data_IF_264240691926
#
_entry.id   IF_264240691926
#
_cell.length_a   1.000
_cell.length_b   1.000
_cell.length_c   1.000
_cell.angle_alpha   90.00
_cell.angle_beta   90.00
_cell.angle_gamma   90.00
#
_symmetry.space_group_name_H-M   'P 1'
#
loop_
_entity.id
_entity.type
_entity.pdbx_description
1 polymer ?
#
# COMPACT_ATOMS: atom_id res chain seq x y z
N UNK A 1 -0.59 -24.72 -7.69
CA UNK A 1 -0.07 -24.16 -6.35
C UNK A 1 -1.38 -24.00 -5.46
N UNK A 2 -1.48 -24.66 -3.83
CA UNK A 2 -2.31 -24.39 -3.58
C UNK A 2 -1.71 -22.72 -2.53
N UNK A 3 -2.09 -21.71 -2.52
CA UNK A 3 -1.64 -20.75 -1.54
C UNK A 3 -2.52 -20.43 -0.46
N UNK A 4 -1.65 -20.49 0.68
CA UNK A 4 -2.39 -20.38 1.99
C UNK A 4 -2.66 -19.03 2.33
N UNK A 5 -3.52 -18.52 3.20
CA UNK A 5 -3.46 -17.12 3.80
C UNK A 5 -3.08 -17.05 4.82
N UNK A 6 -2.54 -18.50 5.84
CA UNK A 6 -2.08 -18.42 6.92
C UNK A 6 -1.68 -20.21 7.13
N UNK A 7 -0.38 -19.98 7.90
CA UNK A 7 -0.05 -21.22 8.31
C UNK A 7 0.43 -21.28 10.04
N UNK A 8 -0.01 -22.27 10.70
CA UNK A 8 0.04 -21.85 12.23
C UNK A 8 0.39 -23.48 12.49
N UNK A 9 1.30 -23.38 13.13
CA UNK A 9 2.95 -24.09 13.95
C UNK A 9 1.74 -24.37 15.32
N UNK A 10 1.35 -25.55 15.50
CA UNK A 10 0.59 -25.74 17.02
C UNK A 10 1.19 -26.43 17.89
N UNK A 11 1.34 -25.73 18.84
CA UNK A 11 2.52 -26.45 20.26
C UNK A 11 3.97 -25.99 19.39
N UNK A 12 3.90 -25.05 18.98
CA UNK A 12 5.68 -24.91 18.77
C UNK A 12 6.54 -24.55 19.87
N UNK A 13 6.01 -24.24 21.18
CA UNK A 13 6.41 -24.47 22.60
C UNK A 13 4.79 -24.79 23.02
N UNK A 14 5.43 -25.34 24.68
CA UNK A 14 4.14 -25.95 25.36
C UNK A 14 3.00 -24.91 25.57
N UNK A 15 2.10 -25.28 25.36
CA UNK A 15 0.64 -24.66 24.92
C UNK A 15 0.62 -22.84 24.14
N UNK A 16 1.96 -23.13 23.09
CA UNK A 16 2.22 -21.76 22.56
C UNK A 16 2.17 -22.32 20.77
N UNK A 17 1.47 -22.05 20.15
CA UNK A 17 1.32 -21.55 18.51
C UNK A 17 1.91 -20.50 17.97
N UNK A 18 2.52 -20.40 16.68
CA UNK A 18 3.22 -19.72 16.05
C UNK A 18 1.86 -19.63 14.48
N UNK A 19 1.64 -18.55 14.80
CA UNK A 19 1.11 -17.53 13.05
C UNK A 19 1.94 -16.94 12.31
N UNK A 20 1.81 -17.55 11.14
CA UNK A 20 2.32 -16.77 9.72
C UNK A 20 1.17 -16.85 9.11
N UNK A 21 0.94 -15.16 8.76
CA UNK A 21 0.26 -14.88 7.79
C UNK A 21 0.75 -13.75 6.97
N UNK A 22 -0.21 -13.53 6.04
CA UNK A 22 0.10 -12.24 4.97
C UNK A 22 -0.77 -11.36 5.21
N UNK A 23 -0.35 -10.31 5.53
CA UNK A 23 -1.33 -9.12 5.65
C UNK A 23 -0.71 -8.01 5.05
N UNK A 24 -1.61 -6.88 4.05
CA UNK A 24 -0.99 -5.93 3.25
C UNK A 24 0.42 -6.54 2.19
N UNK A 25 0.46 -7.49 1.79
CA UNK A 25 1.85 -7.92 1.07
C UNK A 25 3.27 -8.02 2.34
N UNK A 26 2.72 -8.64 3.77
CA UNK A 26 4.14 -8.18 4.33
C UNK A 26 3.35 -9.54 4.87
N UNK A 27 4.64 -10.32 5.22
CA UNK A 27 4.74 -11.50 5.87
C UNK A 27 4.60 -11.08 7.69
N UNK A 28 3.97 -11.11 8.22
CA UNK A 28 3.75 -11.31 9.52
C UNK A 28 3.53 -12.47 10.54
N UNK A 29 3.82 -12.56 12.00
CA UNK A 29 3.95 -13.79 12.74
C UNK A 29 3.30 -13.66 14.16
N UNK A 30 2.28 -14.00 14.52
CA UNK A 30 2.02 -13.86 16.37
C UNK A 30 2.58 -15.44 16.67
N UNK A 31 2.29 -15.19 17.94
CA UNK A 31 2.57 -15.80 19.31
C UNK A 31 1.16 -15.77 19.76
N UNK A 32 0.53 -16.73 20.01
CA UNK A 32 -0.84 -17.62 20.34
C UNK A 32 -0.46 -18.14 21.73
N UNK A 33 -0.74 -17.31 23.02
CA UNK A 33 0.14 -18.20 24.29
C UNK A 33 -1.18 -18.49 24.80
N UNK A 34 -1.77 -19.92 24.82
CA UNK A 34 -2.85 -20.48 25.74
C UNK A 34 -2.90 -20.34 26.81
N UNK A 35 -4.00 -20.40 27.82
CA UNK A 35 -4.03 -21.05 28.96
C UNK A 35 -2.70 -21.93 29.57
N UNK A 36 -1.99 -21.61 30.31
CA UNK A 36 -1.09 -22.40 31.04
C UNK A 36 0.47 -22.34 30.18
N UNK A 37 0.13 -21.85 29.04
CA UNK A 37 1.25 -21.66 27.93
C UNK A 37 2.43 -20.45 28.95
N UNK A 38 3.41 -20.09 28.61
CA UNK A 38 5.03 -19.30 29.40
C UNK A 38 5.49 -19.13 28.61
N UNK A 39 5.13 -17.32 28.42
CA UNK A 39 5.90 -16.64 27.57
C UNK A 39 7.34 -16.55 27.51
N UNK A 40 8.13 -17.16 28.66
CA UNK A 40 9.28 -17.50 28.93
C UNK A 40 9.52 -18.49 28.19
N UNK A 41 9.01 -19.72 27.33
CA UNK A 41 9.55 -20.30 26.49
C UNK A 41 9.57 -19.93 25.47
N UNK A 42 9.01 -18.97 25.19
CA UNK A 42 9.35 -18.06 23.89
C UNK A 42 10.52 -17.52 23.41
N UNK A 43 11.65 -18.62 22.75
CA UNK A 43 13.56 -18.20 22.59
C UNK A 43 13.67 -18.08 21.00
N UNK A 44 13.67 -17.43 20.51
CA UNK A 44 14.12 -17.21 19.24
C UNK A 44 15.50 -17.06 19.14
N UNK A 45 15.86 -17.64 18.49
CA UNK A 45 17.73 -17.29 18.16
C UNK A 45 18.05 -17.31 16.60
N UNK A 46 18.40 -15.72 16.25
CA UNK A 46 18.86 -15.45 14.60
C UNK A 46 20.11 -16.15 14.55
N UNK A 47 19.87 -16.31 13.28
CA UNK A 47 21.46 -17.32 12.98
C UNK A 47 21.81 -16.12 11.17
N UNK A 48 22.79 -15.85 11.22
CA UNK A 48 23.51 -15.30 9.69
C UNK A 48 22.87 -14.04 9.71
N UNK A 49 23.20 -13.11 10.55
CA UNK A 49 22.85 -11.94 11.31
C UNK A 49 24.76 -11.35 11.42
N UNK A 50 24.67 -10.22 10.72
CA UNK A 50 25.90 -9.68 11.34
C UNK A 50 26.09 -8.98 12.60
N UNK A 51 25.16 -8.63 13.09
CA UNK A 51 24.85 -8.04 14.39
C UNK A 51 23.36 -7.88 14.23
N UNK A 52 23.34 -8.17 15.96
CA UNK A 52 22.11 -7.98 16.52
C UNK A 52 21.49 -7.07 17.84
N UNK A 53 21.07 -5.94 17.90
CA UNK A 53 20.84 -5.03 19.01
C UNK A 53 19.55 -4.53 19.11
N UNK A 54 19.17 -4.06 20.53
CA UNK A 54 18.25 -3.38 20.65
C UNK A 54 18.80 -1.31 20.69
N UNK A 55 17.73 -1.00 19.88
CA UNK A 55 17.86 0.70 19.87
C UNK A 55 16.51 1.58 20.48
N UNK A 56 16.53 1.37 22.14
CA UNK A 56 15.09 2.05 22.61
C UNK A 56 14.57 0.75 22.94
N UNK A 57 13.08 0.59 21.56
CA UNK A 57 12.29 -0.45 22.25
C UNK A 57 11.89 -0.83 20.83
N UNK A 58 12.84 -1.00 19.98
CA UNK A 58 13.60 -1.23 18.61
C UNK A 58 14.68 -2.62 18.25
N UNK A 59 14.43 -3.74 17.61
CA UNK A 59 15.12 -4.51 17.45
C UNK A 59 15.61 -4.51 16.49
N UNK A 60 17.10 -4.23 15.98
CA UNK A 60 17.88 -3.69 14.87
C UNK A 60 18.63 -5.33 14.45
N UNK A 61 18.39 -5.51 12.98
CA UNK A 61 18.77 -6.46 12.92
C UNK A 61 19.83 -6.59 11.64
N UNK A 62 21.32 -6.70 11.16
CA UNK A 62 21.97 -6.27 11.08
C UNK A 62 22.44 -7.53 9.60
N UNK A 63 21.91 -7.39 8.40
CA UNK A 63 22.38 -8.26 7.54
C UNK A 63 23.63 -7.66 6.61
N UNK A 64 24.14 -8.64 5.43
CA UNK A 64 24.62 -8.25 4.77
C UNK A 64 24.20 -7.48 3.57
N UNK A 65 22.67 -7.48 3.23
CA UNK A 65 22.07 -6.61 2.40
C UNK A 65 21.29 -5.57 2.85
N UNK A 66 21.54 -5.19 4.54
CA UNK A 66 20.78 -3.89 4.54
C UNK A 66 20.03 -4.09 6.71
N UNK A 67 19.93 -3.57 7.18
CA UNK A 67 19.28 -3.52 8.71
C UNK A 67 17.49 -3.98 8.30
N UNK A 68 17.18 -4.53 8.96
CA UNK A 68 15.97 -4.88 8.90
C UNK A 68 15.68 -4.77 10.61
N UNK A 69 14.34 -3.65 10.81
CA UNK A 69 14.04 -2.87 11.90
C UNK A 69 12.73 -3.62 12.61
N UNK A 70 12.29 -4.46 13.40
CA UNK A 70 11.20 -4.72 14.20
C UNK A 70 11.54 -3.82 15.08
N UNK A 71 9.79 -3.05 15.20
CA UNK A 71 9.07 -2.48 16.13
C UNK A 71 8.71 -2.91 17.68
N UNK A 72 8.90 -1.92 18.15
CA UNK A 72 8.17 -2.56 19.78
C UNK A 72 6.85 -3.94 19.85
N UNK A 73 7.08 -5.05 20.26
CA UNK A 73 6.10 -6.30 19.97
C UNK A 73 4.60 -5.71 21.03
N UNK A 74 3.58 -6.06 19.84
CA UNK A 74 1.92 -5.86 20.82
C UNK A 74 2.13 -6.85 21.34
N UNK A 75 1.62 -6.92 22.51
CA UNK A 75 0.98 -7.72 23.00
C UNK A 75 -0.72 -7.95 23.80
N UNK A 76 -1.88 -8.15 23.61
CA UNK A 76 -3.12 -8.47 23.94
C UNK A 76 -3.59 -9.28 24.55
N UNK A 77 -4.93 -9.21 25.18
CA UNK A 77 -6.00 -10.39 25.60
C UNK A 77 -7.28 -9.56 24.90
N UNK A 78 -8.20 -10.35 24.67
CA UNK A 78 -9.16 -10.26 24.94
C UNK A 78 -10.32 -10.46 26.17
N UNK A 79 -10.42 -9.83 26.97
CA UNK A 79 -11.32 -9.43 27.71
C UNK A 79 -13.01 -8.74 28.15
N UNK A 80 -13.55 -10.06 28.37
CA UNK A 80 -15.10 -9.25 28.33
C UNK A 80 -15.27 -8.77 26.57
N UNK A 81 -15.08 -9.67 25.70
CA UNK A 81 -15.30 -9.31 24.39
C UNK A 81 -14.59 -8.12 23.95
N UNK A 82 -13.43 -7.16 24.51
CA UNK A 82 -12.67 -6.10 24.22
C UNK A 82 -11.18 -6.54 24.30
N UNK A 83 -10.26 -6.32 23.40
CA UNK A 83 -8.91 -5.88 23.25
C UNK A 83 -8.52 -4.95 24.30
N UNK A 84 -7.37 -5.61 25.23
CA UNK A 84 -6.96 -5.06 26.54
C UNK A 84 -5.49 -5.16 26.20
N UNK A 85 -4.71 -4.15 25.70
CA UNK A 85 -3.67 -4.16 25.86
C UNK A 85 -2.35 -4.31 26.98
N UNK A 86 -1.32 -5.63 26.63
CA UNK A 86 -0.34 -6.11 27.73
C UNK A 86 1.05 -5.36 27.36
N UNK A 87 1.42 -4.90 28.42
CA UNK A 87 3.11 -4.03 28.47
C UNK A 87 3.64 -5.43 27.97
N UNK A 88 4.80 -5.47 27.21
CA UNK A 88 5.68 -6.23 26.62
C UNK A 88 6.72 -5.20 25.95
N UNK A 89 7.82 -6.28 26.26
CA UNK A 89 9.02 -5.48 25.62
C UNK A 89 9.97 -6.16 25.13
N UNK A 90 11.42 -6.38 24.19
CA UNK A 90 12.11 -7.48 23.93
C UNK A 90 13.09 -7.70 24.94
N UNK A 91 13.69 -8.59 25.12
CA UNK A 91 14.84 -9.20 25.89
C UNK A 91 15.61 -9.63 24.62
N UNK A 92 16.99 -8.98 24.63
CA UNK A 92 18.18 -9.81 23.68
C UNK A 92 18.87 -10.36 24.79
N UNK A 93 19.09 -11.39 24.65
CA UNK A 93 20.83 -12.35 25.04
C UNK A 93 21.90 -12.47 23.80
N UNK A 94 22.74 -11.69 23.60
CA UNK A 94 23.45 -12.15 22.38
C UNK A 94 22.68 -12.40 21.22
N UNK A 95 22.73 -13.25 20.70
CA UNK A 95 21.32 -13.45 19.40
C UNK A 95 20.15 -14.18 19.48
N UNK A 96 20.08 -14.38 20.74
CA UNK A 96 18.37 -14.60 21.25
C UNK A 96 17.66 -13.62 21.97
N UNK A 97 16.91 -13.76 21.62
CA UNK A 97 15.58 -13.12 21.49
C UNK A 97 14.46 -13.75 22.50
N UNK A 98 13.89 -12.90 23.36
CA UNK A 98 12.76 -13.13 24.13
C UNK A 98 11.36 -11.96 24.83
N UNK A 99 10.65 -12.46 25.31
CA UNK A 99 9.93 -11.42 25.43
C UNK A 99 9.64 -11.18 27.22
N UNK A 100 9.54 -9.72 27.49
CA UNK A 100 9.34 -9.53 28.86
C UNK A 100 7.82 -8.64 29.25
N UNK A 101 7.14 -9.66 29.62
CA UNK A 101 5.69 -9.36 29.72
C UNK A 101 5.09 -8.90 30.81
N UNK A 102 4.48 -7.30 31.52
CA UNK A 102 3.80 -7.49 32.68
C UNK A 102 2.89 -8.35 33.06
N UNK A 103 2.11 -8.66 34.13
CA UNK A 103 0.91 -8.70 34.33
C UNK A 103 0.05 -9.00 33.77
N UNK A 104 -0.56 -10.28 32.94
CA UNK A 104 -1.51 -11.16 32.67
C UNK A 104 -2.46 -11.57 33.43
N UNK A 105 -3.83 -12.06 32.46
CA UNK A 105 -4.48 -13.04 32.98
C UNK A 105 -3.89 -14.55 32.40
N UNK A 106 -3.56 -15.11 33.38
CA UNK A 106 -2.88 -16.38 32.71
C UNK A 106 -4.43 -17.58 32.28
N UNK A 107 -5.68 -17.49 32.61
CA UNK A 107 -6.43 -18.19 31.99
C UNK A 107 -6.84 -17.67 30.92
N UNK A 108 -7.15 -16.52 30.18
CA UNK A 108 -7.19 -16.18 28.67
C UNK A 108 -6.28 -16.24 27.60
N UNK A 109 -6.30 -16.84 26.79
CA UNK A 109 -5.49 -16.65 25.57
C UNK A 109 -4.81 -15.19 25.68
N UNK A 110 -3.38 -15.43 25.33
CA UNK A 110 -2.14 -14.21 25.03
C UNK A 110 -1.76 -13.67 23.89
N UNK A 111 -2.17 -12.89 22.68
CA UNK A 111 -1.31 -12.91 21.95
C UNK A 111 -0.12 -11.74 21.54
N UNK A 112 0.64 -12.31 21.31
CA UNK A 112 2.21 -10.97 20.88
C UNK A 112 1.93 -11.58 19.81
N UNK A 113 1.90 -9.56 18.90
CA UNK A 113 2.05 -9.37 17.73
C UNK A 113 3.05 -8.70 16.86
N UNK A 114 4.37 -8.99 16.42
CA UNK A 114 4.84 -7.44 15.76
C UNK A 114 3.39 -6.56 15.50
N UNK A 115 4.43 -5.54 15.98
CA UNK A 115 3.19 -4.39 15.92
C UNK A 115 3.03 -4.11 15.02
N UNK A 116 1.89 -3.98 14.97
CA UNK A 116 0.49 -2.55 14.43
C UNK A 116 1.30 -1.16 14.87
N UNK A 117 2.25 -0.43 14.19
CA UNK A 117 2.55 0.50 13.91
C UNK A 117 1.13 1.80 14.50
N UNK A 118 0.49 1.94 13.45
CA UNK A 118 -1.22 1.94 13.92
C UNK A 118 -2.24 1.42 12.61
N UNK A 119 -3.37 1.79 13.16
CA UNK A 119 -4.70 1.73 12.13
C UNK A 119 -5.45 3.29 12.09
N UNK A 120 -5.54 3.60 10.89
CA UNK A 120 -6.80 4.84 11.13
C UNK A 120 -7.92 4.78 9.85
N UNK A 121 -8.70 5.31 9.86
CA UNK A 121 -9.89 5.38 9.05
C UNK A 121 -9.47 6.63 8.21
N UNK A 122 -9.77 6.80 6.36
CA UNK A 122 -9.50 8.20 5.89
C UNK A 122 -10.03 9.17 6.91
N UNK A 123 -11.17 8.79 7.29
CA UNK A 123 -12.23 10.05 7.69
C UNK A 123 -12.78 10.25 6.41
N UNK A 124 -12.86 9.97 5.50
CA UNK A 124 -13.80 9.96 4.33
C UNK A 124 -15.60 9.82 4.69
N UNK A 125 -16.15 10.67 4.56
CA UNK A 125 -17.81 10.24 4.15
C UNK A 125 -18.42 9.99 3.04
N UNK A 126 -17.81 9.96 2.08
CA UNK A 126 -18.18 9.30 0.66
C UNK A 126 -17.19 8.01 0.85
N UNK A 127 -17.93 7.45 -0.39
CA UNK A 127 -17.00 5.69 -1.13
C UNK A 127 -15.77 5.95 -1.30
N UNK A 128 -14.90 5.34 -0.76
CA UNK A 128 -13.46 5.47 -1.03
C UNK A 128 -13.26 3.60 -0.86
N UNK A 129 -12.40 3.95 -2.06
CA UNK A 129 -11.41 2.60 -1.97
C UNK A 129 -9.75 2.41 -1.96
N UNK A 130 -9.26 2.15 -1.08
CA UNK A 130 -7.44 1.91 -1.10
C UNK A 130 -6.92 1.17 -2.09
N UNK A 131 -5.96 1.95 -2.53
CA UNK A 131 -5.11 1.23 -3.58
C UNK A 131 -3.66 0.64 -4.01
N UNK A 132 -2.94 2.34 -3.14
CA UNK A 132 -2.11 1.83 -2.90
C UNK A 132 -1.18 2.48 -1.48
N UNK A 133 0.01 2.04 -1.15
CA UNK A 133 0.63 2.81 -0.07
C UNK A 133 1.98 2.73 -0.27
N UNK A 134 2.48 3.83 0.70
CA UNK A 134 4.08 3.97 0.59
C UNK A 134 4.45 4.64 1.79
N UNK A 135 5.97 4.99 2.35
CA UNK A 135 6.26 5.67 3.40
C UNK A 135 7.28 6.24 3.22
N UNK A 136 7.61 7.24 4.25
CA UNK A 136 9.13 7.77 3.93
C UNK A 136 9.77 7.52 5.12
N UNK A 137 11.05 7.97 5.09
CA UNK A 137 12.57 8.09 5.71
C UNK A 137 11.97 8.09 7.15
N UNK A 138 11.23 8.79 7.56
CA UNK A 138 10.08 9.15 8.42
C UNK A 138 8.82 8.12 9.40
N UNK A 139 8.91 7.45 8.88
CA UNK A 139 8.13 6.55 9.05
C UNK A 139 6.64 6.92 9.00
N UNK A 140 6.28 7.86 8.07
CA UNK A 140 4.75 9.01 7.83
C UNK A 140 4.43 7.95 6.52
N UNK A 141 3.46 7.57 6.76
CA UNK A 141 2.46 6.29 5.72
C UNK A 141 1.72 7.56 4.59
N UNK A 142 2.27 7.33 3.45
CA UNK A 142 1.09 7.59 2.55
C UNK A 142 0.05 6.67 2.00
N UNK A 143 -1.22 6.71 1.27
CA UNK A 143 -1.95 6.08 0.81
C UNK A 143 -2.20 7.30 -0.21
N UNK A 144 -3.12 6.07 -1.08
CA UNK A 144 -3.74 6.12 -2.41
C UNK A 144 -4.96 5.98 -2.05
N UNK A 145 -5.95 6.35 -2.61
CA UNK A 145 -7.25 5.99 -2.55
C UNK A 145 -8.29 6.21 -4.17
N UNK A 146 -9.20 6.45 -4.66
CA UNK A 146 -10.17 6.91 -5.31
C UNK A 146 -11.37 6.86 -4.07
N UNK A 147 -11.94 8.13 -4.66
CA UNK A 147 -13.48 8.56 -3.83
C UNK A 147 -14.46 8.82 -4.78
N UNK A 148 -15.79 8.53 -4.61
CA UNK A 148 -16.55 8.90 -5.35
C UNK A 148 -17.34 10.01 -4.83
N UNK A 149 -17.75 11.50 -4.62
CA UNK A 149 -18.26 12.34 -4.10
C UNK A 149 -17.37 13.52 -3.21
N UNK A 150 -18.00 14.16 -2.65
CA UNK A 150 -17.66 15.20 -1.51
C UNK A 150 -17.51 14.65 -0.56
N UNK A 151 -16.92 14.92 0.44
CA UNK A 151 -16.37 14.75 1.88
C UNK A 151 -15.07 13.33 2.40
N UNK A 152 -14.31 13.62 1.01
CA UNK A 152 -12.63 13.26 1.25
C UNK A 152 -11.76 14.41 2.43
N UNK A 153 -11.56 13.56 3.52
CA UNK A 153 -10.87 15.02 4.02
C UNK A 153 -9.59 15.40 3.74
N UNK A 154 -9.34 17.06 3.65
CA UNK A 154 -8.81 17.70 2.59
C UNK A 154 -7.89 18.52 3.93
N UNK A 155 -6.61 18.70 3.61
CA UNK A 155 -5.68 19.75 4.79
C UNK A 155 -5.86 21.04 4.26
N UNK A 156 -5.76 22.31 4.94
CA UNK A 156 -5.49 23.74 4.40
C UNK A 156 -3.95 23.72 3.56
N UNK A 157 -4.01 24.46 2.34
CA UNK A 157 -3.20 24.44 1.21
C UNK A 157 -3.04 22.81 0.64
N UNK A 158 -4.06 21.88 0.71
CA UNK A 158 -4.17 21.09 -0.13
C UNK A 158 -3.47 21.59 -2.09
N UNK A 159 -3.44 20.75 -2.72
CA UNK A 159 -3.27 20.53 -3.78
C UNK A 159 -4.59 21.16 -4.99
N UNK A 160 -5.25 19.97 -4.31
CA UNK A 160 -6.79 20.42 -4.95
C UNK A 160 -7.51 19.90 -3.62
N UNK A 161 -8.33 20.94 -3.23
CA UNK A 161 -9.11 20.79 -2.02
C UNK A 161 -10.71 20.04 -2.17
N UNK A 162 -10.92 20.02 -3.56
CA UNK A 162 -12.72 19.57 -3.98
C UNK A 162 -12.45 18.68 -4.67
N UNK A 163 -13.59 18.05 -4.95
CA UNK A 163 -13.77 16.79 -5.88
C UNK A 163 -14.23 17.62 -7.15
N UNK A 164 -14.09 16.78 -8.12
CA UNK A 164 -14.06 17.39 -9.39
C UNK A 164 -15.43 16.43 -9.95
N UNK A 165 -14.85 15.23 -10.51
CA UNK A 165 -15.92 14.48 -11.19
C UNK A 165 -15.35 12.71 -10.97
N UNK A 166 -16.37 11.98 -11.69
CA UNK A 166 -16.30 10.59 -11.76
C UNK A 166 -16.04 9.59 -10.52
N UNK A 167 -14.59 9.30 -10.20
CA UNK A 167 -13.80 8.61 -9.15
C UNK A 167 -12.64 9.52 -9.19
N UNK A 168 -11.91 10.73 -8.50
CA UNK A 168 -10.79 11.28 -8.39
C UNK A 168 -9.57 10.05 -7.49
N UNK A 169 -8.83 10.22 -7.75
CA UNK A 169 -7.53 9.81 -6.97
C UNK A 169 -7.32 10.89 -5.74
N UNK A 170 -7.19 10.41 -4.65
CA UNK A 170 -6.92 10.91 -3.50
C UNK A 170 -5.44 10.60 -2.74
N UNK A 171 -4.65 11.03 -2.18
CA UNK A 171 -3.48 11.30 -1.40
C UNK A 171 -3.85 11.87 -0.31
N UNK A 172 -3.06 10.84 0.95
CA UNK A 172 -3.33 11.10 2.43
C UNK A 172 -1.90 10.83 2.72
N UNK A 173 -1.28 11.86 3.61
CA UNK A 173 -0.31 11.56 4.35
C UNK A 173 -0.30 11.31 5.69
N UNK A 174 0.01 10.34 6.80
CA UNK A 174 -0.12 10.54 8.32
C UNK A 174 0.76 10.05 8.93
N UNK A 175 1.29 11.06 9.89
CA UNK A 175 2.25 10.61 10.69
C UNK A 175 2.20 9.57 11.30
N UNK A 176 3.82 9.21 11.68
CA UNK A 176 4.30 7.65 11.93
C UNK A 176 3.60 6.85 12.76
N UNK A 177 2.53 7.58 13.73
CA UNK A 177 2.12 7.12 14.66
C UNK A 177 0.43 7.52 14.48
N UNK A 178 -0.07 7.37 13.46
CA UNK A 178 -1.22 7.84 12.65
C UNK A 178 -2.18 9.00 13.45
N UNK A 179 -1.55 9.72 14.54
CA UNK A 179 -2.14 10.71 15.11
C UNK A 179 -2.70 11.99 14.49
N UNK A 180 -2.12 12.00 13.24
CA UNK A 180 -2.18 13.00 12.44
C UNK A 180 -2.46 13.03 11.23
N UNK A 181 -3.43 13.78 10.77
CA UNK A 181 -3.20 13.90 9.04
C UNK A 181 -2.26 15.18 8.81
N UNK A 182 -1.05 14.61 8.16
CA UNK A 182 -0.07 15.81 7.69
C UNK A 182 -0.45 16.03 6.30
N UNK A 183 -1.16 15.95 5.42
CA UNK A 183 -1.56 16.79 4.35
C UNK A 183 -2.56 15.55 3.54
N UNK A 184 -3.48 15.75 2.96
CA UNK A 184 -4.18 15.24 1.98
C UNK A 184 -5.43 15.91 1.15
N UNK A 185 -4.88 15.63 0.00
CA UNK A 185 -6.01 15.77 -1.58
C UNK A 185 -6.45 14.84 -2.38
N UNK A 186 -7.71 15.96 -3.00
CA UNK A 186 -8.15 14.93 -4.65
C UNK A 186 -6.31 15.39 -5.57
N UNK A 187 -6.99 14.59 -6.23
CA UNK A 187 -6.17 14.83 -7.46
C UNK A 187 -6.50 14.06 -8.79
N UNK A 188 -7.22 15.01 -9.43
CA UNK A 188 -7.73 14.26 -10.52
C UNK A 188 -8.56 15.35 -11.46
N UNK A 189 -9.10 14.85 -12.68
CA UNK A 189 -9.65 16.25 -13.67
C UNK A 189 -11.15 15.66 -13.60
N UNK A 190 -11.66 16.13 -14.67
CA UNK A 190 -12.86 15.81 -14.93
C UNK A 190 -13.76 14.21 -15.00
N UNK A 191 -12.91 13.42 -15.27
CA UNK A 191 -12.83 12.10 -15.62
C UNK A 191 -12.89 11.12 -14.47
N UNK A 192 -12.54 10.22 -14.44
CA UNK A 192 -12.03 8.91 -13.41
C UNK A 192 -10.55 8.51 -13.36
N UNK A 193 -9.85 8.69 -12.03
CA UNK A 193 -8.42 8.47 -11.96
C UNK A 193 -8.23 7.06 -10.60
N UNK A 194 -7.46 6.52 -11.05
CA UNK A 194 -6.84 5.27 -10.45
C UNK A 194 -5.39 5.47 -9.80
N UNK A 195 -5.03 5.99 -8.79
CA UNK A 195 -3.65 5.27 -8.10
C UNK A 195 -3.26 3.72 -8.34
N UNK A 196 -2.00 3.56 -8.82
CA UNK A 196 -1.50 2.31 -9.11
C UNK A 196 -0.57 1.75 -7.81
N UNK A 197 0.83 2.67 -8.07
CA UNK A 197 1.75 2.55 -7.13
C UNK A 197 2.08 4.15 -6.84
N UNK A 198 2.83 3.70 -5.47
CA UNK A 198 3.21 5.28 -5.20
C UNK A 198 4.98 5.15 -3.95
N UNK A 199 5.79 6.01 -4.45
CA UNK A 199 7.20 5.89 -3.80
C UNK A 199 7.64 6.94 -3.32
N UNK A 200 8.00 7.03 -2.24
CA UNK A 200 8.70 8.30 -1.83
C UNK A 200 10.39 8.15 -2.25
N UNK A 201 10.41 9.00 -3.05
CA UNK A 201 11.96 9.35 -3.65
C UNK A 201 13.23 10.06 -2.59
N UNK A 202 14.76 10.18 -2.75
CA UNK A 202 15.68 10.63 -1.68
C UNK A 202 15.15 11.83 -1.53
N UNK A 203 14.46 12.60 -2.36
CA UNK A 203 14.55 13.94 -2.04
C UNK A 203 13.54 13.94 -0.85
N UNK A 204 12.82 12.86 -0.43
CA UNK A 204 10.98 13.33 0.13
C UNK A 204 9.97 13.58 -0.11
N UNK A 205 10.30 13.68 -1.72
CA UNK A 205 9.16 13.88 -3.19
C UNK A 205 8.24 12.44 -3.08
N UNK A 206 6.77 12.60 -3.11
CA UNK A 206 5.99 11.89 -3.47
C UNK A 206 5.86 11.25 -5.19
N UNK A 207 6.14 10.12 -5.27
CA UNK A 207 6.01 10.24 -6.68
C UNK A 207 4.67 9.05 -7.21
N UNK A 208 3.86 9.66 -7.99
CA UNK A 208 2.29 8.59 -8.10
C UNK A 208 2.61 8.05 -8.81
N UNK A 209 2.18 7.17 -9.71
CA UNK A 209 1.71 6.67 -10.78
C UNK A 209 0.25 5.88 -10.84
N UNK A 210 -0.50 6.15 -11.97
CA UNK A 210 -1.97 5.43 -12.30
C UNK A 210 -2.57 5.71 -13.29
N UNK A 211 -4.30 5.43 -13.71
CA UNK A 211 -4.38 6.00 -14.67
C UNK A 211 -5.52 7.18 -14.72
N UNK A 212 -5.78 7.76 -15.84
CA UNK A 212 -6.49 8.67 -15.64
C UNK A 212 -7.37 8.51 -17.20
N UNK A 213 -9.02 9.19 -16.58
CA UNK A 213 -9.38 8.95 -18.37
C UNK A 213 -10.18 10.78 -18.72
N UNK A 214 -9.21 11.50 -17.94
CA UNK A 214 -9.75 12.88 -17.72
C UNK A 214 -8.60 13.72 -19.26
N UNK A 215 -9.56 14.52 -19.87
CA UNK A 215 -8.44 15.30 -20.21
C UNK A 215 -8.04 16.95 -20.17
N UNK A 216 -8.38 17.11 -19.10
CA UNK A 216 -7.87 18.03 -17.83
C UNK A 216 -6.78 17.59 -17.12
N UNK A 217 -6.39 16.44 -16.95
CA UNK A 217 -5.93 15.80 -15.62
C UNK A 217 -4.62 16.60 -15.31
N UNK A 218 -4.27 16.99 -14.40
CA UNK A 218 -3.30 18.30 -13.82
C UNK A 218 -1.72 17.33 -14.69
N UNK A 219 -1.21 18.51 -15.72
CA UNK A 219 0.51 18.32 -16.03
C UNK A 219 0.97 19.47 -16.00
N UNK A 220 2.53 19.63 -15.82
CA UNK A 220 3.57 20.43 -15.79
C UNK A 220 3.78 20.92 -16.86
N UNK A 221 4.00 21.68 -17.32
CA UNK A 221 4.83 22.47 -18.47
C UNK A 221 6.02 21.42 -18.98
N UNK A 222 6.41 21.57 -20.39
CA UNK A 222 7.26 20.64 -20.50
C UNK A 222 7.13 19.39 -20.47
N UNK A 223 6.30 18.67 -19.61
CA UNK A 223 6.05 17.50 -19.58
C UNK A 223 6.05 16.19 -20.78
N UNK A 224 6.49 15.10 -21.25
CA UNK A 224 6.82 14.53 -21.95
C UNK A 224 5.26 14.60 -22.82
N UNK A 225 4.32 14.52 -22.13
CA UNK A 225 2.81 14.77 -23.05
C UNK A 225 1.90 15.21 -22.23
N UNK A 226 1.57 16.32 -22.40
CA UNK A 226 0.56 17.37 -21.47
C UNK A 226 -0.73 17.00 -22.39
N UNK A 227 -1.04 15.84 -23.44
CA UNK A 227 -2.32 15.72 -23.92
C UNK A 227 -2.22 14.10 -23.71
N UNK A 228 -3.75 13.94 -23.18
CA UNK A 228 -4.67 12.43 -23.57
C UNK A 228 -4.60 12.19 -24.38
N UNK A 229 -4.41 10.90 -24.57
CA UNK A 229 -4.28 10.22 -25.78
C UNK A 229 -5.81 9.42 -26.49
N UNK A 230 -6.58 9.38 -25.15
CA UNK A 230 -8.00 8.92 -25.67
C UNK A 230 -8.11 7.09 -25.93
N UNK A 231 -8.79 6.38 -25.68
CA UNK A 231 -9.15 4.77 -26.02
C UNK A 231 -10.43 4.41 -26.29
N UNK A 232 -10.79 3.41 -26.21
CA UNK A 232 -12.54 2.80 -26.29
C UNK A 232 -12.70 3.03 -24.48
N UNK A 233 -14.10 3.49 -24.74
CA UNK A 233 -14.74 3.65 -23.50
C UNK A 233 -14.47 2.11 -22.55
N UNK A 234 -14.71 2.28 -21.48
CA UNK A 234 -14.13 1.01 -20.27
C UNK A 234 -14.72 1.47 -19.02
N UNK A 235 -15.21 0.11 -18.24
CA UNK A 235 -15.86 0.42 -17.28
C UNK A 235 -15.14 -0.59 -15.90
N UNK A 236 -14.18 -0.01 -14.95
CA UNK A 236 -13.63 -0.98 -14.50
C UNK A 236 -14.36 -1.62 -13.69
N UNK A 237 -14.51 -3.17 -13.61
CA UNK A 237 -15.17 -4.10 -12.12
C UNK A 237 -16.48 -3.24 -12.13
N UNK A 238 -17.16 -3.12 -13.18
CA UNK A 238 -18.62 -2.28 -13.20
C UNK A 238 -18.47 -1.02 -12.88
N UNK A 239 -18.07 -0.05 -12.06
CA UNK A 239 -18.20 0.40 -11.21
C UNK A 239 -17.03 2.08 -11.69
N UNK A 240 -15.87 2.07 -11.88
CA UNK A 240 -15.05 2.94 -12.34
C UNK A 240 -14.97 3.14 -13.61
N UNK A 241 -15.55 4.31 -14.02
CA UNK A 241 -16.27 4.68 -15.92
C UNK A 241 -15.15 5.51 -16.62
N UNK A 242 -14.62 5.11 -17.37
CA UNK A 242 -13.32 5.71 -18.07
C UNK A 242 -14.38 6.00 -19.81
N UNK A 243 -15.12 7.42 -20.37
CA UNK A 243 -15.99 7.15 -21.66
C UNK A 243 -15.03 7.68 -22.30
N UNK A 244 -13.85 7.60 -22.00
CA UNK A 244 -13.20 7.90 -23.15
C UNK A 244 -11.58 7.27 -23.46
N UNK A 245 -11.60 6.31 -22.71
CA UNK A 245 -10.54 5.06 -22.33
C UNK A 245 -9.10 5.60 -21.04
N UNK A 246 -8.51 5.38 -20.75
CA UNK A 246 -7.46 5.31 -19.89
C UNK A 246 -6.43 6.10 -20.65
N UNK A 247 -5.50 6.23 -20.22
CA UNK A 247 -3.91 6.65 -19.82
C UNK A 247 -3.11 6.96 -18.76
N UNK A 248 -1.80 6.70 -18.51
CA UNK A 248 -0.75 6.40 -17.65
C UNK A 248 -0.54 7.69 -17.42
N UNK A 249 -0.72 7.91 -15.75
CA UNK A 249 0.17 9.53 -15.44
C UNK A 249 1.08 8.66 -14.64
N UNK A 250 2.45 9.52 -14.54
CA UNK A 250 2.90 9.71 -13.59
C UNK A 250 3.23 11.28 -13.36
N UNK A 251 3.20 11.22 -11.62
CA UNK A 251 2.85 12.48 -10.98
C UNK A 251 4.13 12.79 -10.23
N UNK A 252 4.83 14.04 -9.33
CA UNK A 252 5.51 13.88 -8.37
C UNK A 252 5.31 15.29 -7.58
N UNK A 253 5.03 14.48 -6.34
CA UNK A 253 4.58 15.86 -5.52
C UNK A 253 5.54 16.46 -4.41
N UNK A 254 5.62 17.81 -4.01
CA UNK A 254 6.43 17.98 -2.59
C UNK A 254 5.72 17.33 -1.73
N UNK A 255 6.96 17.02 -0.67
CA UNK A 255 6.61 16.36 0.51
C UNK A 255 5.65 16.56 1.04
N UNK A 256 5.24 18.09 1.19
CA UNK A 256 4.10 18.37 2.14
C UNK A 256 2.80 18.26 1.25
N UNK A 257 2.88 17.61 0.24
CA UNK A 257 1.80 17.52 -1.06
C UNK A 257 0.64 18.68 -1.23
N UNK A 258 1.48 19.92 -1.29
CA UNK A 258 1.23 21.53 -1.32
C UNK A 258 1.03 21.67 -2.93
N UNK A 259 2.69 20.95 -3.28
CA UNK A 259 2.66 21.38 -5.21
C UNK A 259 2.87 20.50 -5.96
N UNK A 260 2.61 20.67 -6.88
CA UNK A 260 2.62 19.35 -8.08
C UNK A 260 4.01 19.88 -8.79
N UNK A 261 5.06 19.00 -8.72
CA UNK A 261 6.60 19.50 -9.01
C UNK A 261 6.73 18.94 -10.97
N UNK A 262 6.12 17.59 -10.78
CA UNK A 262 6.10 17.38 -12.63
C UNK A 262 5.09 16.34 -12.49
N UNK A 263 4.23 16.51 -13.92
CA UNK A 263 3.65 15.55 -14.47
C UNK A 263 3.09 15.53 -15.22
N UNK A 264 3.13 14.33 -16.03
CA UNK A 264 2.64 14.03 -17.65
C UNK A 264 1.65 12.33 -17.93
N UNK A 265 0.94 12.78 -19.02
CA UNK A 265 0.60 11.50 -19.17
C UNK A 265 1.83 10.32 -20.39
N UNK A 266 1.48 9.20 -20.02
CA UNK A 266 2.56 7.81 -20.75
C UNK A 266 1.09 7.29 -21.19
N UNK A 267 1.16 7.66 -22.75
CA UNK A 267 -0.04 6.89 -23.77
C UNK A 267 0.26 6.66 -25.06
N UNK A 268 -0.50 5.87 -25.68
CA UNK A 268 -1.12 5.71 -27.17
C UNK A 268 -2.25 6.00 -27.63
N UNK A 269 -2.85 5.45 -28.78
CA UNK A 269 -4.00 5.66 -28.90
C UNK A 269 -5.34 4.76 -28.27
N UNK A 270 -5.13 4.19 -27.52
CA UNK A 270 -6.20 2.89 -27.06
C UNK A 270 -5.63 2.81 -25.62
N UNK A 271 -6.55 2.41 -24.72
CA UNK A 271 -6.48 2.17 -22.96
C UNK A 271 -4.83 1.67 -22.63
N UNK A 272 -4.32 2.52 -21.92
CA UNK A 272 -2.86 2.48 -21.31
C UNK A 272 -3.12 2.28 -19.53
N UNK A 273 -2.21 1.54 -19.24
CA UNK A 273 -2.15 1.49 -17.82
C UNK A 273 -3.18 -0.13 -17.00
N UNK A 274 -4.82 0.33 -17.47
CA UNK A 274 -5.48 -0.60 -16.92
C UNK A 274 -5.35 -2.27 -17.51
N UNK A 275 -4.90 -3.74 -17.29
CA UNK A 275 -4.74 -4.84 -17.89
C UNK A 275 -6.68 -5.42 -17.74
N UNK A 276 -7.47 -4.58 -17.90
CA UNK A 276 -8.83 -4.68 -18.42
C UNK A 276 -9.68 -4.72 -19.85
N UNK A 277 -10.36 -5.33 -19.98
CA UNK A 277 -11.21 -5.78 -21.71
C UNK A 277 -12.61 -5.83 -20.87
N UNK A 278 -13.34 -5.59 -21.83
CA UNK A 278 -15.17 -5.85 -21.75
C UNK A 278 -15.16 -6.54 -22.69
N UNK A 279 -15.98 -8.05 -22.56
CA UNK A 279 -16.24 -8.76 -23.74
C UNK A 279 -17.32 -9.26 -23.53
N UNK A 280 -18.29 -8.87 -24.49
CA UNK A 280 -19.80 -9.22 -24.37
C UNK A 280 -19.77 -10.78 -25.29
N UNK A 281 -20.10 -11.63 -24.52
CA UNK A 281 -20.54 -12.80 -25.17
C UNK A 281 -22.15 -13.37 -24.91
N UNK A 282 -22.68 -13.83 -25.90
CA UNK A 282 -23.86 -14.12 -25.86
C UNK A 282 -24.71 -13.03 -25.11
N UNK A 283 -24.92 -11.96 -24.94
CA UNK A 283 -25.58 -11.15 -24.26
C UNK A 283 -25.49 -11.16 -22.97
N UNK A 284 -24.54 -11.66 -22.32
CA UNK A 284 -23.59 -11.68 -21.10
C UNK A 284 -22.48 -10.67 -21.24
N UNK A 285 -22.25 -9.98 -20.01
CA UNK A 285 -21.15 -8.99 -19.76
C UNK A 285 -20.01 -9.98 -19.09
N UNK A 286 -18.99 -10.52 -19.71
CA UNK A 286 -17.64 -10.76 -19.21
C UNK A 286 -16.81 -10.18 -18.97
N UNK A 287 -16.15 -9.78 -17.78
CA UNK A 287 -14.78 -9.07 -17.36
C UNK A 287 -13.77 -9.96 -17.52
N UNK A 288 -12.48 -9.54 -18.63
CA UNK A 288 -11.62 -9.88 -18.54
C UNK A 288 -10.53 -8.94 -18.20
N UNK A 289 -9.25 -9.83 -17.35
CA UNK A 289 -8.06 -9.49 -16.92
C UNK A 289 -7.27 -9.25 -18.17
N UNK A 290 -7.23 -8.73 -19.05
CA UNK A 290 -5.84 -8.71 -19.72
C UNK A 290 -6.36 -10.35 -20.79
N UNK A 291 -4.94 -10.41 -22.01
CA UNK A 291 -5.27 -11.85 -22.50
C UNK A 291 -4.55 -13.24 -21.50
N UNK A 292 -4.67 -12.78 -20.47
CA UNK A 292 -3.96 -14.34 -19.56
C UNK A 292 -5.57 -15.00 -19.26
N UNK A 293 -5.12 -16.68 -19.59
CA UNK A 293 -6.13 -17.47 -19.26
C UNK A 293 -6.09 -17.27 -17.71
N UNK A 294 -5.31 -17.25 -17.20
CA UNK A 294 -5.65 -17.06 -15.79
C UNK A 294 -6.46 -16.14 -15.22
N UNK A 295 -7.50 -16.72 -15.06
CA UNK A 295 -8.89 -15.97 -14.64
C UNK A 295 -9.18 -15.47 -13.20
N UNK A 296 -8.19 -15.60 -12.43
CA UNK A 296 -8.48 -15.28 -10.76
C UNK A 296 -7.51 -14.25 -10.15
N UNK A 297 -6.88 -13.18 -10.87
CA UNK A 297 -5.60 -12.83 -9.82
C UNK A 297 -6.67 -11.26 -10.02
N UNK A 298 -6.86 -11.46 -8.70
CA UNK A 298 -8.12 -10.42 -8.21
C UNK A 298 -6.76 -8.93 -7.92
N UNK A 299 -7.14 -7.71 -8.35
CA UNK A 299 -5.61 -6.60 -8.62
C UNK A 299 -5.04 -6.49 -10.13
N UNK A 300 -5.32 -7.39 -10.62
CA UNK A 300 -4.19 -7.67 -12.07
C UNK A 300 -5.12 -6.48 -13.23
N UNK A 301 -6.17 -5.88 -13.02
CA UNK A 301 -6.97 -5.29 -13.92
C UNK A 301 -5.55 -3.85 -13.65
N UNK A 302 -6.15 -3.03 -12.55
CA UNK A 302 -5.40 -1.36 -12.62
C UNK A 302 -3.80 -2.17 -11.24
N UNK A 303 -3.29 -2.52 -11.84
CA UNK A 303 -1.81 -2.48 -11.63
C UNK A 303 -0.65 -1.95 -12.28
N UNK A 304 0.09 -1.33 -11.63
CA UNK A 304 1.50 -0.84 -12.00
C UNK A 304 2.43 -1.03 -11.10
N UNK A 305 3.45 -0.94 -11.46
CA UNK A 305 4.66 -0.30 -10.45
C UNK A 305 5.91 0.66 -10.81
N UNK A 306 6.04 1.15 -9.96
CA UNK A 306 6.64 2.35 -10.32
C UNK A 306 8.25 1.81 -8.32
N UNK A 307 9.38 2.19 -9.13
CA UNK A 307 10.22 2.90 -8.77
C UNK A 307 11.30 3.86 -9.07
N UNK A 308 12.13 4.14 -7.64
CA UNK A 308 13.07 5.23 -7.81
C UNK A 308 14.62 5.01 -8.26
N UNK A 309 15.45 5.21 -8.91
CA UNK A 309 17.00 5.21 -8.23
C UNK A 309 17.27 6.58 -7.67
N UNK A 310 18.37 6.12 -7.28
CA UNK A 310 19.58 7.26 -6.88
C UNK A 310 19.81 8.48 -7.35
N UNK A 311 19.71 8.69 -8.59
CA UNK A 311 20.20 9.30 -9.57
C UNK A 311 18.34 10.33 -9.86
N UNK A 312 17.30 9.94 -9.37
CA UNK A 312 15.51 10.31 -9.17
C UNK A 312 15.21 9.97 -10.59
N UNK A 313 15.51 8.97 -11.45
CA UNK A 313 15.04 7.97 -12.95
C UNK A 313 13.66 7.75 -12.20
N UNK A 314 12.79 7.48 -12.79
CA UNK A 314 11.56 6.76 -12.51
C UNK A 314 11.30 5.57 -13.63
N UNK A 315 11.01 4.51 -12.81
CA UNK A 315 10.80 3.26 -13.90
C UNK A 315 9.60 2.94 -13.44
N UNK A 316 8.68 2.54 -14.50
CA UNK A 316 7.13 2.27 -14.67
C UNK A 316 7.09 1.06 -15.82
N UNK A 317 6.68 -0.06 -14.72
CA UNK A 317 6.12 -1.39 -15.30
C UNK A 317 4.60 -1.11 -15.01
N UNK A 318 4.43 -1.37 -16.33
CA UNK A 318 2.48 -1.28 -16.45
C UNK A 318 2.48 -2.25 -18.18
N UNK A 319 0.50 -2.48 -18.17
CA UNK A 319 0.29 -2.83 -19.75
C UNK A 319 -0.05 -1.69 -20.68
N UNK A 320 -0.42 -2.03 -21.53
CA UNK A 320 -0.46 -1.28 -23.14
C UNK A 320 -1.39 -1.82 -23.90
N UNK A 321 -2.56 -1.08 -24.12
CA UNK A 321 -3.36 -2.09 -26.06
C UNK A 321 -2.89 -1.04 -26.53
N UNK A 322 -2.46 0.15 -26.82
CA UNK A 322 -1.57 0.56 -28.08
C UNK A 322 0.17 0.33 -28.39
N UNK A 323 -0.88 0.13 -30.12
CA UNK A 323 0.67 -0.51 -30.81
C UNK A 323 1.34 1.05 -31.48
N UNK A 324 0.71 2.11 -30.81
CA UNK A 324 1.80 3.07 -30.92
C UNK A 324 2.10 3.96 -29.91
N UNK A 325 2.10 3.30 -28.59
CA UNK A 325 2.96 2.92 -27.40
C UNK A 325 4.13 4.06 -27.55
N UNK A 326 5.07 5.01 -26.87
CA UNK A 326 6.27 5.49 -26.86
C UNK A 326 7.15 4.26 -26.84
N UNK A 327 8.22 4.46 -27.43
CA UNK A 327 8.83 3.41 -27.49
C UNK A 327 10.27 4.14 -28.19
N UNK A 328 11.51 3.60 -27.59
CA UNK A 328 12.75 4.07 -28.29
C UNK A 328 13.21 3.57 -29.67
N UNK A 329 14.19 3.78 -30.01
CA UNK A 329 14.46 3.41 -31.90
C UNK A 329 15.02 2.16 -31.14
N UNK A 330 14.51 0.86 -31.81
CA UNK A 330 14.91 -0.46 -31.64
C UNK A 330 14.64 -0.96 -30.42
N UNK A 331 13.30 -0.90 -30.15
CA UNK A 331 12.79 -1.10 -28.87
C UNK A 331 11.94 -2.99 -29.18
#
# INVERSE_FOLDING_TARGET
VIAYQEVIYQNIFNNIDWKIYSLNQQVKHEFIIKPNGKVEDIVLEYKGLDNIKLKGEELILKTCLGEIIESKPYAYQVIEGKETQIKVNFSLNKNTLSYKIENYDKTLPLIIDPALIFSTYSGSTADNWGFTSTYDAYGNLYAGSIVDGIGYPTTLGAFVDTYAAGWDCTISKFSQDGSQLLFSTYYGGDQSEMPHSMIVNQYDELVVMGTTGSYNFPTTPYAFSEMFSAGSTITYDGTVSFPFGVDIYVSRFSNDGTALLASTYVGGTNNDGLNYREIYNANQYIAYFGNDSLYANYGDGARGELITDDQNNIYVGTTTFSSNFPVTQNA
#
